data_IF_179385745130
#
_entry.id   IF_179385745130
#
_cell.length_a   1.000
_cell.length_b   1.000
_cell.length_c   1.000
_cell.angle_alpha   90.00
_cell.angle_beta   90.00
_cell.angle_gamma   90.00
#
_symmetry.space_group_name_H-M   'P 1'
#
loop_
_entity.id
_entity.type
_entity.pdbx_description
1 polymer ?
#
# COMPACT_ATOMS: atom_id res chain seq x y z
N UNK A 1 46.68 -4.76 -35.24
CA UNK A 1 46.51 -4.83 -33.64
C UNK A 1 45.50 -3.59 -32.71
N UNK A 2 45.65 -2.75 -32.87
CA UNK A 2 44.81 -1.52 -32.18
C UNK A 2 43.92 -1.32 -32.83
N UNK A 3 42.93 -1.71 -34.09
CA UNK A 3 42.12 -0.84 -34.88
C UNK A 3 41.24 -2.08 -35.02
N UNK A 4 41.63 -3.46 -34.70
CA UNK A 4 40.74 -4.47 -34.70
C UNK A 4 39.75 -4.72 -33.25
N UNK A 5 40.64 -4.49 -32.25
CA UNK A 5 40.45 -4.34 -30.96
C UNK A 5 39.43 -3.36 -30.52
N UNK A 6 39.04 -1.98 -31.32
CA UNK A 6 38.24 -0.94 -31.29
C UNK A 6 37.15 -1.56 -31.91
N UNK A 7 37.08 -2.05 -32.96
CA UNK A 7 35.72 -2.50 -33.94
C UNK A 7 35.23 -3.68 -33.12
N UNK A 8 36.11 -4.59 -32.38
CA UNK A 8 35.49 -5.32 -31.48
C UNK A 8 34.43 -4.64 -30.38
N UNK A 9 34.95 -3.68 -29.78
CA UNK A 9 34.46 -2.92 -28.85
C UNK A 9 33.16 -2.43 -29.16
N UNK A 10 33.48 -1.98 -30.42
CA UNK A 10 32.16 -0.95 -30.95
C UNK A 10 31.39 -1.90 -31.58
N UNK A 11 31.37 -2.87 -31.84
CA UNK A 11 30.65 -4.28 -32.28
C UNK A 11 29.94 -4.54 -31.25
N UNK A 12 30.25 -4.67 -29.87
CA UNK A 12 29.77 -5.24 -28.89
C UNK A 12 28.87 -3.91 -28.20
N UNK A 13 29.50 -2.77 -28.75
CA UNK A 13 28.84 -2.00 -28.08
C UNK A 13 27.22 -1.26 -28.57
N UNK A 14 27.54 -1.89 -30.18
CA UNK A 14 26.43 -1.95 -31.20
C UNK A 14 25.19 -2.80 -30.91
N UNK A 15 25.50 -4.06 -30.13
CA UNK A 15 24.83 -5.38 -30.27
C UNK A 15 24.19 -4.95 -28.87
N UNK A 16 24.96 -4.54 -27.69
CA UNK A 16 24.25 -4.15 -26.75
C UNK A 16 23.03 -2.87 -26.74
N UNK A 17 23.52 -1.93 -27.82
CA UNK A 17 22.76 -1.19 -28.15
C UNK A 17 21.13 -1.51 -28.96
N UNK A 18 21.44 -2.74 -29.71
CA UNK A 18 20.40 -3.21 -30.21
C UNK A 18 19.53 -4.32 -29.81
N UNK A 19 20.09 -4.90 -28.67
CA UNK A 19 19.49 -5.15 -27.27
C UNK A 19 18.98 -4.18 -26.97
N UNK A 20 17.70 -3.90 -27.35
CA UNK A 20 16.57 -2.76 -27.09
C UNK A 20 16.31 -3.06 -25.46
N UNK A 21 16.09 -1.46 -24.89
CA UNK A 21 15.62 -1.75 -23.36
C UNK A 21 14.28 -1.81 -23.03
N UNK A 22 13.38 -2.28 -24.31
CA UNK A 22 12.49 -2.85 -24.37
C UNK A 22 12.24 -4.26 -23.66
N UNK A 23 13.45 -4.83 -22.69
CA UNK A 23 12.67 -6.20 -22.60
C UNK A 23 11.43 -6.53 -22.72
N UNK A 24 11.02 -7.15 -23.86
CA UNK A 24 9.73 -7.90 -23.61
C UNK A 24 9.65 -9.09 -22.66
N UNK A 25 8.65 -9.24 -22.08
CA UNK A 25 8.62 -9.80 -20.52
C UNK A 25 8.91 -11.22 -21.33
N UNK A 26 9.98 -12.31 -21.25
CA UNK A 26 10.15 -13.52 -21.95
C UNK A 26 9.38 -14.32 -20.51
N UNK A 27 7.40 -14.44 -21.25
CA UNK A 27 6.57 -15.52 -20.61
C UNK A 27 6.61 -16.93 -21.16
N UNK A 28 7.77 -17.47 -21.78
CA UNK A 28 7.96 -18.30 -22.31
C UNK A 28 8.32 -19.88 -21.32
N UNK A 29 8.52 -19.35 -20.03
CA UNK A 29 8.83 -19.96 -18.89
C UNK A 29 7.78 -20.27 -18.07
N UNK A 30 6.64 -19.37 -17.98
CA UNK A 30 5.54 -18.88 -17.20
C UNK A 30 4.56 -19.93 -17.52
N UNK A 31 4.00 -20.52 -16.50
CA UNK A 31 2.69 -21.48 -17.12
C UNK A 31 1.50 -20.38 -17.07
N UNK A 32 1.10 -20.27 -18.53
CA UNK A 32 0.16 -19.52 -18.66
C UNK A 32 -1.27 -20.34 -19.05
N UNK A 33 -2.71 -19.48 -18.48
CA UNK A 33 -3.77 -20.46 -18.78
C UNK A 33 -4.54 -19.60 -19.47
N UNK A 34 -5.36 -19.66 -20.56
CA UNK A 34 -6.88 -19.08 -21.03
C UNK A 34 -7.24 -17.87 -19.71
N UNK A 35 -7.41 -16.86 -20.10
CA UNK A 35 -8.57 -16.22 -19.76
C UNK A 35 -9.72 -16.85 -19.55
N UNK A 36 -10.31 -16.60 -20.32
CA UNK A 36 -11.66 -17.56 -20.37
C UNK A 36 -11.69 -19.26 -20.57
N UNK A 37 -12.31 -19.89 -20.70
CA UNK A 37 -13.18 -19.59 -19.64
C UNK A 37 -12.55 -19.93 -17.71
N UNK A 38 -11.15 -20.10 -17.93
CA UNK A 38 -11.12 -20.94 -16.48
C UNK A 38 -10.88 -20.01 -15.13
N UNK A 39 -9.85 -18.75 -15.57
CA UNK A 39 -9.45 -17.71 -14.98
C UNK A 39 -10.69 -17.22 -14.30
N UNK A 40 -11.82 -16.82 -15.47
CA UNK A 40 -12.87 -15.88 -14.99
C UNK A 40 -13.48 -16.63 -13.91
N UNK A 41 -13.50 -18.32 -14.38
CA UNK A 41 -14.42 -18.93 -13.40
C UNK A 41 -14.17 -18.74 -11.99
N UNK A 42 -12.69 -19.06 -11.72
CA UNK A 42 -12.06 -18.86 -10.28
C UNK A 42 -12.14 -17.46 -9.95
N UNK A 43 -12.12 -16.16 -10.76
CA UNK A 43 -12.45 -15.31 -9.95
C UNK A 43 -14.02 -14.92 -9.72
N UNK A 44 -15.03 -15.36 -10.20
CA UNK A 44 -16.30 -15.48 -9.89
C UNK A 44 -16.55 -16.33 -8.81
N UNK A 45 -16.28 -17.25 -8.52
CA UNK A 45 -16.13 -17.96 -7.36
C UNK A 45 -15.47 -17.37 -6.00
N UNK A 46 -15.04 -16.86 -6.36
CA UNK A 46 -13.73 -16.00 -5.10
C UNK A 46 -14.85 -14.63 -4.58
N UNK A 47 -15.36 -13.82 -6.09
CA UNK A 47 -15.88 -12.69 -5.81
C UNK A 47 -17.71 -12.93 -4.83
N UNK A 48 -17.95 -14.68 -5.49
CA UNK A 48 -19.16 -14.74 -4.43
C UNK A 48 -18.77 -15.32 -2.69
N UNK A 49 -17.77 -15.62 -2.75
CA UNK A 49 -17.20 -16.37 -1.53
C UNK A 49 -16.95 -15.29 -0.56
N UNK A 50 -16.24 -13.99 -1.18
CA UNK A 50 -16.44 -12.78 -0.72
C UNK A 50 -17.62 -11.88 -0.12
N UNK A 51 -18.38 -11.91 -0.89
CA UNK A 51 -19.95 -11.62 -0.72
C UNK A 51 -20.75 -12.02 0.07
N UNK A 52 -20.61 -13.60 -0.05
CA UNK A 52 -20.90 -14.33 1.04
C UNK A 52 -20.34 -14.08 2.60
N UNK A 53 -19.06 -13.93 2.55
CA UNK A 53 -18.33 -13.45 3.96
C UNK A 53 -18.93 -11.87 4.15
N UNK A 54 -18.60 -10.89 3.67
CA UNK A 54 -19.23 -9.60 3.16
C UNK A 54 -20.81 -9.48 4.21
N UNK A 55 -21.55 -10.59 4.01
CA UNK A 55 -23.37 -10.36 4.28
C UNK A 55 -22.61 -11.06 5.81
N UNK A 56 -22.15 -12.03 5.80
CA UNK A 56 -21.99 -12.69 7.47
C UNK A 56 -21.43 -11.71 7.90
N UNK A 57 -20.11 -11.23 8.11
CA UNK A 57 -19.64 -9.99 8.46
C UNK A 57 -20.83 -9.00 9.00
N UNK A 58 -21.56 -8.74 8.18
CA UNK A 58 -22.72 -7.52 7.85
C UNK A 58 -23.87 -8.03 8.65
N UNK A 59 -24.40 -9.10 9.13
CA UNK A 59 -25.19 -9.55 10.05
C UNK A 59 -24.61 -10.03 11.42
N UNK A 60 -23.39 -9.59 11.70
CA UNK A 60 -23.19 -10.68 13.55
C UNK A 60 -22.34 -9.51 13.48
N UNK A 61 -22.01 -8.52 13.02
CA UNK A 61 -21.28 -7.08 13.31
C UNK A 61 -22.22 -5.88 13.13
N UNK A 62 -23.08 -5.30 14.97
CA UNK A 62 -23.13 -4.21 14.24
C UNK A 62 -22.86 -3.10 14.06
N UNK A 63 -23.31 -2.22 13.42
CA UNK A 63 -22.93 -1.04 13.06
C UNK A 63 -23.08 -0.02 14.35
N UNK A 64 -22.63 0.50 15.29
CA UNK A 64 -22.55 1.35 16.35
C UNK A 64 -23.14 2.76 15.54
N UNK A 65 -24.06 3.05 15.19
CA UNK A 65 -24.66 4.65 14.61
C UNK A 65 -24.98 5.33 15.84
N UNK A 66 -24.31 6.64 15.44
CA UNK A 66 -24.87 7.85 16.23
C UNK A 66 -26.16 8.56 15.91
N UNK A 67 -26.56 9.49 16.86
CA UNK A 67 -27.66 9.68 16.90
C UNK A 67 -27.65 11.07 15.44
N UNK A 68 -28.58 11.56 15.01
CA UNK A 68 -29.26 12.29 14.15
C UNK A 68 -27.64 13.20 14.02
N UNK A 69 -26.95 14.01 12.93
CA UNK A 69 -26.03 14.67 12.78
C UNK A 69 -26.62 16.03 12.89
N UNK A 70 -25.88 16.54 14.45
CA UNK A 70 -26.47 17.89 14.63
C UNK A 70 -24.98 18.89 14.70
N UNK A 71 -25.01 20.22 13.74
CA UNK A 71 -24.28 20.79 13.07
C UNK A 71 -23.65 21.87 14.22
N UNK A 72 -24.24 21.88 16.11
CA UNK A 72 -23.90 22.38 17.09
C UNK A 72 -23.13 21.54 17.65
N UNK A 73 -23.11 20.28 17.90
CA UNK A 73 -22.32 19.29 18.70
C UNK A 73 -21.53 18.46 18.16
N UNK A 74 -20.34 18.47 17.97
CA UNK A 74 -18.86 17.81 17.66
C UNK A 74 -18.67 16.33 18.80
N UNK A 75 -19.40 15.26 18.31
CA UNK A 75 -18.70 14.17 18.73
C UNK A 75 -17.59 13.91 19.44
N UNK A 76 -17.54 13.53 20.70
CA UNK A 76 -16.42 13.16 21.83
C UNK A 76 -16.37 11.35 21.81
N UNK A 77 -15.30 10.64 21.21
CA UNK A 77 -14.43 10.76 20.89
C UNK A 77 -14.54 10.98 19.07
N UNK A 78 -14.61 11.88 18.47
CA UNK A 78 -14.37 11.63 17.05
C UNK A 78 -13.24 10.86 15.64
N UNK A 79 -13.62 9.84 16.39
CA UNK A 79 -12.64 8.88 15.32
C UNK A 79 -12.76 8.59 14.41
N UNK A 80 -11.89 9.32 13.09
CA UNK A 80 -12.04 9.16 11.97
C UNK A 80 -12.34 7.44 10.98
N UNK A 81 -13.01 7.24 10.18
CA UNK A 81 -12.94 5.95 9.67
C UNK A 81 -11.51 5.17 9.19
N UNK A 82 -11.34 3.81 9.83
CA UNK A 82 -9.99 3.22 10.27
C UNK A 82 -8.73 3.10 9.34
N UNK A 83 -9.22 3.23 8.05
CA UNK A 83 -8.46 4.12 6.60
C UNK A 83 -7.77 5.28 7.02
N UNK A 84 -8.45 6.31 7.57
CA UNK A 84 -7.84 7.22 7.41
C UNK A 84 -7.20 7.83 9.03
N UNK A 85 -7.31 6.65 9.68
CA UNK A 85 -7.18 7.10 11.40
C UNK A 85 -5.75 6.77 11.79
N UNK A 86 -4.82 6.36 10.55
CA UNK A 86 -3.42 6.82 11.10
C UNK A 86 -3.12 7.90 10.64
N UNK A 87 -3.54 8.76 9.65
CA UNK A 87 -3.58 9.96 9.25
C UNK A 87 -4.27 10.97 10.20
N UNK A 88 -5.28 10.31 10.86
CA UNK A 88 -5.85 11.62 12.16
C UNK A 88 -4.58 10.94 13.31
N UNK A 89 -3.99 10.13 13.58
CA UNK A 89 -2.91 10.43 14.66
C UNK A 89 -1.75 10.73 14.32
N UNK A 90 -1.83 11.56 12.56
CA UNK A 90 -0.79 12.19 12.33
C UNK A 90 -1.41 13.79 12.35
N UNK A 91 -2.46 13.87 12.02
CA UNK A 91 -3.04 15.30 12.17
C UNK A 91 -2.97 15.78 13.89
N UNK A 92 -3.12 15.33 15.29
CA UNK A 92 -3.14 15.06 16.08
C UNK A 92 -1.36 16.01 16.61
N UNK A 93 -0.47 15.43 16.00
CA UNK A 93 0.83 15.52 16.42
C UNK A 93 1.63 16.67 15.22
N UNK A 94 1.36 17.06 14.03
CA UNK A 94 1.70 17.99 13.07
C UNK A 94 0.10 19.39 12.65
N UNK A 95 1.14 20.17 12.08
CA UNK A 95 0.58 21.05 11.65
C UNK A 95 -0.77 20.47 10.15
N UNK A 96 -2.03 21.25 10.66
CA UNK A 96 -3.14 20.13 9.54
C UNK A 96 -2.49 20.32 8.14
N UNK A 97 -1.84 21.07 7.76
CA UNK A 97 -1.13 21.25 6.59
C UNK A 97 -0.02 20.02 6.03
N UNK A 98 0.88 19.86 6.92
CA UNK A 98 1.79 19.02 6.93
C UNK A 98 0.96 17.44 6.87
N UNK A 99 0.55 17.23 7.88
CA UNK A 99 0.19 15.98 8.39
C UNK A 99 -1.48 15.55 7.07
N UNK A 100 -2.25 16.56 6.54
CA UNK A 100 -3.58 16.43 6.25
C UNK A 100 -3.26 16.40 4.37
N UNK A 101 -2.02 16.94 4.13
CA UNK A 101 -1.93 17.69 2.36
C UNK A 101 -0.52 16.65 2.66
N UNK A 102 0.06 17.70 2.97
CA UNK A 102 1.65 17.51 2.30
C UNK A 102 2.50 16.11 2.62
N UNK A 103 2.63 15.74 3.78
CA UNK A 103 2.46 14.09 4.12
C UNK A 103 1.50 12.78 2.83
N UNK A 104 0.18 12.68 2.87
CA UNK A 104 -0.09 11.99 2.00
C UNK A 104 0.26 12.21 0.39
N UNK A 105 0.47 13.99 0.49
CA UNK A 105 0.73 14.06 -1.18
C UNK A 105 1.86 13.44 -1.47
N UNK A 106 3.24 13.99 -0.75
CA UNK A 106 4.43 13.08 -0.98
C UNK A 106 4.47 12.08 -0.68
N UNK A 107 3.77 10.71 -0.02
CA UNK A 107 3.75 9.27 -0.46
C UNK A 107 3.05 8.91 -1.58
N UNK A 108 2.13 9.46 -2.00
CA UNK A 108 1.74 9.43 -3.26
C UNK A 108 2.33 9.43 -5.04
N UNK A 109 3.11 10.50 -4.22
CA UNK A 109 4.21 11.28 -5.51
C UNK A 109 5.26 9.69 -5.81
N UNK A 110 5.79 9.74 -4.01
CA UNK A 110 7.00 8.96 -4.03
C UNK A 110 6.63 7.46 -4.74
N UNK A 111 5.34 6.76 -4.84
CA UNK A 111 4.87 5.94 -4.98
C UNK A 111 4.69 5.71 -6.88
N UNK A 112 4.27 6.75 -7.34
CA UNK A 112 3.95 7.61 -8.93
C UNK A 112 5.61 7.37 -9.66
N UNK A 113 6.57 7.95 -8.80
CA UNK A 113 7.85 8.27 -9.37
C UNK A 113 8.82 6.86 -8.79
N UNK A 114 8.03 6.03 -7.84
CA UNK A 114 9.21 4.43 -7.52
C UNK A 114 9.36 3.33 -8.68
N UNK A 115 8.42 3.51 -10.18
CA UNK A 115 8.85 2.76 -11.31
C UNK A 115 10.42 3.28 -12.21
N UNK A 116 9.82 4.86 -11.53
CA UNK A 116 11.62 5.62 -12.24
C UNK A 116 13.05 5.97 -11.80
N UNK A 117 12.29 5.84 -10.07
CA UNK A 117 13.47 5.75 -9.22
C UNK A 117 13.98 4.08 -9.16
N UNK A 118 13.25 3.07 -8.98
CA UNK A 118 14.00 1.74 -9.07
C UNK A 118 13.88 1.11 -10.52
N UNK A 119 15.40 1.62 -10.52
CA UNK A 119 15.97 0.88 -11.97
C UNK A 119 16.39 -0.20 -11.99
N UNK A 120 16.33 -1.12 -11.12
CA UNK A 120 16.78 -2.21 -11.27
C UNK A 120 16.17 -3.75 -12.07
N UNK A 121 17.23 -3.84 -13.13
CA UNK A 121 17.27 -4.90 -14.19
C UNK A 121 16.11 -6.28 -14.05
N UNK A 122 16.57 -6.44 -12.40
CA UNK A 122 15.70 -7.70 -12.07
C UNK A 122 14.44 -7.38 -11.12
N UNK A 123 13.46 -8.22 -11.59
CA UNK A 123 12.28 -8.16 -10.09
C UNK A 123 12.24 -8.95 -9.74
N UNK A 124 13.16 -10.03 -9.47
CA UNK A 124 13.18 -10.95 -8.32
C UNK A 124 13.53 -10.62 -6.67
N UNK A 125 12.28 -10.70 -5.61
CA UNK A 125 12.42 -9.86 -4.65
C UNK A 125 13.81 -10.34 -3.27
N UNK A 126 14.45 -11.37 -3.71
CA UNK A 126 15.93 -11.14 -3.99
C UNK A 126 16.85 -10.06 -3.84
N UNK A 127 16.39 -9.73 -5.46
CA UNK A 127 17.92 -8.39 -6.26
C UNK A 127 16.78 -7.31 -5.29
N UNK A 128 16.17 -7.19 -4.87
CA UNK A 128 15.31 -5.45 -4.24
C UNK A 128 15.20 -5.52 -3.22
N UNK A 129 16.08 -5.79 -2.23
CA UNK A 129 16.06 -6.04 -0.87
C UNK A 129 15.82 -4.41 -0.24
N UNK A 130 16.41 -3.73 -0.84
CA UNK A 130 16.03 -2.26 -0.30
C UNK A 130 14.96 -1.42 -0.23
N UNK A 131 14.40 -1.63 -1.19
CA UNK A 131 13.24 -1.58 -1.68
C UNK A 131 12.17 -2.10 -1.22
N UNK A 132 12.38 -3.15 -0.73
CA UNK A 132 11.06 -4.30 -0.38
C UNK A 132 11.48 -3.74 1.59
N UNK A 133 12.31 -3.37 1.83
CA UNK A 133 12.98 -3.44 3.10
C UNK A 133 12.16 -1.78 3.46
N UNK A 134 12.21 -1.05 2.45
CA UNK A 134 11.73 0.45 2.82
C UNK A 134 10.31 0.51 2.88
N UNK A 135 9.34 -0.59 1.63
CA UNK A 135 8.15 -0.63 1.40
C UNK A 135 7.86 -0.88 2.70
N UNK A 136 8.03 -2.17 3.60
CA UNK A 136 7.64 -2.83 4.29
C UNK A 136 7.80 -2.16 5.82
N UNK A 137 8.74 -1.54 5.62
CA UNK A 137 8.96 -0.30 6.85
C UNK A 137 7.90 0.90 6.97
N UNK A 138 7.58 1.32 5.80
CA UNK A 138 6.35 2.00 5.91
C UNK A 138 5.27 1.34 6.30
N UNK A 139 4.88 0.55 5.43
CA UNK A 139 3.78 -0.63 5.82
C UNK A 139 3.71 -0.68 7.13
N UNK A 140 4.84 -1.00 7.79
CA UNK A 140 4.68 -0.96 9.87
C UNK A 140 4.31 -0.12 10.35
N UNK A 141 5.21 1.11 9.74
CA UNK A 141 4.50 2.57 10.46
C UNK A 141 2.83 2.70 10.29
N UNK A 142 2.17 2.61 8.98
CA UNK A 142 1.16 2.84 8.31
C UNK A 142 -0.04 2.18 9.90
N UNK A 143 0.45 0.46 9.67
CA UNK A 143 -0.36 -0.74 10.70
C UNK A 143 0.06 0.29 11.65
N UNK A 144 1.10 0.47 12.50
CA UNK A 144 1.04 0.83 13.99
C UNK A 144 0.33 2.34 14.12
N UNK A 145 0.31 3.08 13.10
CA UNK A 145 -0.31 4.08 13.50
C UNK A 145 -2.12 4.15 13.50
N UNK A 146 -2.66 3.03 12.99
CA UNK A 146 -3.78 2.61 12.70
C UNK A 146 -4.58 1.66 14.51
N UNK A 147 -3.66 0.99 14.48
CA UNK A 147 -3.58 0.42 16.02
C UNK A 147 -3.57 1.24 17.34
N UNK A 148 -2.74 2.35 17.05
CA UNK A 148 -2.45 3.24 17.98
C UNK A 148 -3.62 4.08 17.99
N UNK A 149 -4.08 4.41 16.62
CA UNK A 149 -5.74 5.45 16.68
C UNK A 149 -6.93 4.33 17.26
N UNK A 150 -6.52 2.80 16.93
CA UNK A 150 -8.12 2.33 17.47
C UNK A 150 -7.87 1.72 19.00
N UNK A 151 -6.36 1.42 19.49
CA UNK A 151 -6.89 0.72 20.74
C UNK A 151 -6.40 1.51 21.67
N UNK A 152 -5.70 2.45 21.66
CA UNK A 152 -5.02 3.94 22.13
C UNK A 152 -5.63 4.88 22.40
N UNK A 153 -6.57 5.27 21.32
CA UNK A 153 -7.22 6.44 21.77
C UNK A 153 -8.48 6.52 22.05
N UNK A 154 -8.99 7.98 23.27
CA UNK A 154 -9.99 7.74 24.00
C UNK A 154 -10.75 9.09 23.55
N UNK A 155 -11.73 9.69 24.85
CA UNK A 155 -11.67 10.75 24.45
C UNK A 155 -11.21 11.89 24.37
N UNK A 156 -11.33 13.02 23.73
CA UNK A 156 -10.46 14.11 23.78
C UNK A 156 -9.13 13.43 22.91
N UNK A 157 -9.29 12.56 22.18
CA UNK A 157 -8.10 12.02 21.84
C UNK A 157 -6.45 11.66 22.40
N UNK A 158 -7.09 11.79 24.06
CA UNK A 158 -6.40 11.40 24.72
C UNK A 158 -5.74 9.95 25.18
N UNK A 159 -4.51 10.03 25.61
CA UNK A 159 -3.55 8.48 25.71
C UNK A 159 -4.90 7.67 26.59
N UNK A 160 -5.63 6.62 26.37
CA UNK A 160 -6.08 5.55 27.38
C UNK A 160 -6.06 3.68 27.00
N UNK A 161 -6.08 3.56 28.39
CA UNK A 161 -5.46 1.77 27.92
C UNK A 161 -6.83 0.69 28.63
N UNK A 162 -7.95 1.40 28.44
CA UNK A 162 -9.32 0.91 29.51
C UNK A 162 -9.63 0.02 27.94
N UNK A 163 -8.91 0.11 26.59
CA UNK A 163 -9.64 -1.23 25.67
C UNK A 163 -8.54 -1.91 25.64
N UNK A 164 -7.71 -1.89 26.17
CA UNK A 164 -6.78 -3.03 26.21
C UNK A 164 -6.28 -3.91 27.65
N UNK A 165 -6.46 -2.75 29.07
CA UNK A 165 -6.28 -3.06 30.24
C UNK A 165 -7.79 -3.21 31.03
N UNK A 166 -8.64 -3.16 30.41
CA UNK A 166 -10.15 -2.90 31.12
C UNK A 166 -9.85 -1.63 32.01
N UNK A 167 -11.04 -1.11 32.22
CA UNK A 167 -11.81 0.35 32.93
C UNK A 167 -11.45 -0.04 34.44
N UNK A 168 -10.33 -0.27 35.25
CA UNK A 168 -10.76 -0.28 36.47
C UNK A 168 -11.11 0.86 37.12
#
# INVERSE_FOLDING_TARGET
MATEARERIEARRRLQRAETPLAVRDDSQDEMIVSFPEFVFKEFIASVAMTVFLLIVSIWLDAPLLNRANPGMTPNPSKAPWYFLGLQELLSRFPPLMAGVAFPTFVIVLMILLPYLDRNPSRRPAERKVAIILFTLYMLIAVALVLIGTFFRGEAWTWNWGLVLGSG
#
